data_IF_313384957155
#
_entry.id   IF_313384957155
#
_cell.length_a   1.000
_cell.length_b   1.000
_cell.length_c   1.000
_cell.angle_alpha   90.00
_cell.angle_beta   90.00
_cell.angle_gamma   90.00
#
_symmetry.space_group_name_H-M   'P 1'
#
loop_
_entity.id
_entity.type
_entity.pdbx_description
1 polymer ?
#
# COMPACT_ATOMS: atom_id res chain seq x y z
N UNK A 1 -9.68 -26.79 29.99
CA UNK A 1 -9.16 -26.84 28.36
C UNK A 1 -10.52 -25.24 28.26
N UNK A 2 -9.08 -24.38 27.54
CA UNK A 2 -9.43 -23.36 27.27
C UNK A 2 -9.90 -22.68 25.81
N UNK A 3 -10.98 -22.38 25.68
CA UNK A 3 -11.73 -21.93 24.38
C UNK A 3 -10.96 -21.00 23.50
N UNK A 4 -10.62 -21.75 22.30
CA UNK A 4 -9.88 -20.43 21.13
C UNK A 4 -10.39 -19.11 21.45
N UNK A 5 -10.01 -18.04 21.32
CA UNK A 5 -10.58 -17.08 21.39
C UNK A 5 -11.09 -16.84 19.69
N UNK A 6 -12.13 -16.13 19.16
CA UNK A 6 -12.39 -15.78 18.12
C UNK A 6 -11.33 -14.64 17.30
N UNK A 7 -10.33 -15.05 16.59
CA UNK A 7 -9.75 -13.79 16.11
C UNK A 7 -9.86 -12.97 15.34
N UNK A 8 -10.86 -11.83 15.89
CA UNK A 8 -11.30 -10.88 15.05
C UNK A 8 -10.27 -10.08 15.51
N UNK A 9 -9.08 -10.31 14.64
CA UNK A 9 -8.10 -9.43 14.14
C UNK A 9 -7.65 -9.13 13.13
N UNK A 10 -8.23 -7.96 12.54
CA UNK A 10 -7.89 -7.39 11.07
C UNK A 10 -7.78 -6.20 11.34
N UNK A 11 -6.55 -5.47 11.73
CA UNK A 11 -6.15 -3.85 11.88
C UNK A 11 -5.79 -3.51 10.62
N UNK A 12 -4.82 -4.31 9.97
CA UNK A 12 -4.24 -3.91 8.53
C UNK A 12 -4.63 -4.60 7.53
N UNK A 13 -5.17 -3.95 6.63
CA UNK A 13 -5.52 -5.35 5.32
C UNK A 13 -5.08 -4.73 3.94
N UNK A 14 -4.16 -5.36 3.63
CA UNK A 14 -3.35 -5.56 2.71
C UNK A 14 -3.58 -5.71 1.49
N UNK A 15 -4.72 -6.15 0.84
CA UNK A 15 -5.42 -6.19 -0.17
C UNK A 15 -5.06 -5.19 -1.28
N UNK A 16 -5.16 -4.35 -1.10
CA UNK A 16 -4.77 -2.92 -2.02
C UNK A 16 -3.14 -3.32 -2.52
N UNK A 17 -2.45 -3.87 -1.98
CA UNK A 17 -1.03 -3.87 -2.29
C UNK A 17 -0.94 -4.99 -3.98
N UNK A 18 -2.10 -6.21 -3.63
CA UNK A 18 -2.48 -7.22 -4.88
C UNK A 18 -2.53 -6.18 -5.78
N UNK A 19 -3.86 -5.33 -5.64
CA UNK A 19 -4.39 -4.53 -7.06
C UNK A 19 -3.60 -3.60 -7.19
N UNK A 20 -2.67 -2.74 -6.25
CA UNK A 20 -1.86 -1.86 -6.77
C UNK A 20 -0.64 -2.51 -7.44
N UNK A 21 -0.23 -3.98 -7.66
CA UNK A 21 0.70 -4.35 -8.32
C UNK A 21 0.01 -4.74 -9.78
N UNK A 22 -1.07 -5.41 -9.64
CA UNK A 22 -1.67 -5.82 -10.53
C UNK A 22 -2.31 -4.06 -11.70
N UNK A 23 -2.46 -3.31 -11.07
CA UNK A 23 -3.13 -2.15 -12.28
C UNK A 23 -1.32 -1.63 -12.51
N UNK A 24 -0.52 -1.42 -12.02
CA UNK A 24 0.97 -1.13 -12.15
C UNK A 24 1.72 -2.08 -13.02
N UNK A 25 1.23 -3.69 -13.30
CA UNK A 25 1.87 -3.90 -13.87
C UNK A 25 0.97 -4.35 -15.57
N UNK A 26 -0.12 -4.12 -15.00
CA UNK A 26 -0.69 -4.31 -16.64
C UNK A 26 -0.55 -2.52 -17.02
N UNK A 27 -0.65 -1.63 -16.65
CA UNK A 27 0.16 -0.57 -17.42
C UNK A 27 1.28 -0.03 -17.71
N UNK A 28 1.92 -0.74 -16.92
CA UNK A 28 3.67 -0.36 -17.07
C UNK A 28 3.91 -1.71 -18.65
N UNK A 29 2.95 -2.57 -18.81
CA UNK A 29 2.85 -3.93 -20.09
C UNK A 29 2.52 -2.62 -21.07
N UNK A 30 1.84 -1.84 -21.07
CA UNK A 30 1.28 -1.32 -22.00
C UNK A 30 2.26 -0.07 -22.40
N UNK A 31 2.39 -0.11 -21.29
CA UNK A 31 3.29 1.73 -21.27
C UNK A 31 5.10 1.28 -22.26
N UNK A 32 5.51 0.04 -21.37
CA UNK A 32 6.41 -0.50 -21.93
C UNK A 32 6.68 -1.06 -23.65
N UNK A 33 5.41 -1.57 -24.13
CA UNK A 33 4.65 -1.73 -25.74
C UNK A 33 5.16 -0.38 -26.45
N UNK A 34 4.17 0.71 -25.81
CA UNK A 34 4.28 1.75 -26.32
C UNK A 34 6.04 2.57 -26.54
N UNK A 35 6.25 2.80 -25.46
CA UNK A 35 7.70 3.11 -25.59
C UNK A 35 8.66 2.32 -26.30
N UNK A 36 8.62 0.86 -26.38
CA UNK A 36 9.36 0.32 -27.10
C UNK A 36 9.06 0.29 -28.79
N UNK A 37 7.96 0.64 -29.51
CA UNK A 37 7.56 0.79 -30.81
C UNK A 37 8.18 2.43 -31.08
N UNK A 38 7.74 3.11 -30.42
CA UNK A 38 7.93 4.62 -30.42
C UNK A 38 9.45 5.31 -29.93
N UNK A 39 9.97 4.80 -29.46
CA UNK A 39 11.48 5.54 -28.36
C UNK A 39 12.36 4.01 -28.66
N UNK A 40 11.86 2.54 -28.52
CA UNK A 40 13.00 1.89 -28.41
C UNK A 40 13.24 0.88 -27.52
N UNK A 41 13.37 -0.78 -27.83
CA UNK A 41 13.23 -1.21 -26.63
C UNK A 41 14.32 -1.14 -25.60
N UNK A 42 15.22 0.03 -25.68
CA UNK A 42 16.25 0.13 -24.45
C UNK A 42 14.96 0.97 -23.39
N UNK A 43 14.45 1.49 -24.12
CA UNK A 43 13.86 2.89 -23.20
C UNK A 43 12.61 2.14 -22.41
N UNK A 44 12.15 1.23 -22.85
CA UNK A 44 11.05 0.19 -22.71
C UNK A 44 11.36 -0.95 -21.26
N UNK A 45 13.04 -1.32 -21.79
CA UNK A 45 13.13 -1.55 -20.11
C UNK A 45 13.14 -0.90 -19.03
N UNK A 46 13.77 0.66 -19.53
CA UNK A 46 13.72 1.66 -18.34
C UNK A 46 11.84 1.70 -17.92
N UNK A 47 11.02 1.79 -18.38
CA UNK A 47 9.50 1.42 -18.11
C UNK A 47 9.39 0.46 -17.01
N UNK A 48 10.05 -0.64 -17.70
CA UNK A 48 10.18 -1.86 -16.86
C UNK A 48 10.62 -2.06 -15.57
N UNK A 49 12.11 -1.39 -15.38
CA UNK A 49 12.58 -1.55 -14.10
C UNK A 49 12.23 0.32 -13.30
N UNK A 50 11.68 1.11 -13.70
CA UNK A 50 10.69 2.00 -12.94
C UNK A 50 9.55 1.29 -12.39
N UNK A 51 8.73 0.72 -13.18
CA UNK A 51 7.48 0.24 -12.50
C UNK A 51 8.16 -1.03 -11.50
N UNK A 52 8.49 -1.25 -11.79
CA UNK A 52 9.85 -2.22 -10.50
C UNK A 52 10.10 -1.40 -9.20
N UNK A 53 10.88 -0.91 -9.00
CA UNK A 53 11.25 0.07 -8.42
C UNK A 53 9.91 0.96 -7.80
N UNK A 54 8.76 1.25 -8.43
CA UNK A 54 7.70 1.80 -7.75
C UNK A 54 7.01 0.64 -6.93
N UNK A 55 6.88 -0.24 -7.31
CA UNK A 55 5.77 -1.40 -6.79
C UNK A 55 7.10 -1.88 -5.90
N UNK A 56 8.16 -2.24 -6.15
CA UNK A 56 8.80 -2.27 -4.84
C UNK A 56 9.03 -1.30 -3.37
N UNK A 57 8.73 -0.20 -3.71
CA UNK A 57 8.80 0.59 -2.74
C UNK A 57 7.04 1.01 -2.00
N UNK A 58 6.74 0.63 -3.10
CA UNK A 58 4.80 0.58 -2.17
C UNK A 58 4.78 -0.39 -1.53
N UNK A 59 5.25 -1.42 -1.93
CA UNK A 59 4.75 -2.82 -1.36
C UNK A 59 5.48 -2.51 0.13
N UNK A 60 7.01 -1.97 -0.01
CA UNK A 60 8.04 -2.47 1.37
C UNK A 60 7.75 -1.40 2.44
N UNK A 61 6.89 -0.36 1.53
CA UNK A 61 5.99 1.13 2.41
C UNK A 61 5.19 0.34 3.26
N UNK A 62 4.23 -0.31 2.54
CA UNK A 62 2.68 -0.36 2.70
C UNK A 62 3.09 -1.54 4.00
N UNK A 63 3.76 -2.39 3.86
CA UNK A 63 4.47 -3.54 5.18
C UNK A 63 4.52 -3.21 6.33
N UNK A 64 5.41 -2.21 5.95
CA UNK A 64 6.51 -1.81 7.23
C UNK A 64 5.57 -0.77 8.03
N UNK A 65 4.58 0.06 6.82
CA UNK A 65 3.20 0.75 7.87
C UNK A 65 2.48 -0.26 8.58
N UNK A 66 1.83 -0.93 8.18
CA UNK A 66 0.96 -2.29 8.76
C UNK A 66 1.73 -2.68 9.65
N UNK A 67 3.02 -3.25 10.04
CA UNK A 67 3.76 -4.13 10.77
C UNK A 67 3.70 -2.96 12.65
N UNK A 68 4.43 -1.41 11.52
CA UNK A 68 4.44 -0.74 12.80
C UNK A 68 2.87 -0.67 13.44
N UNK A 69 1.67 -0.15 13.07
CA UNK A 69 0.48 -0.23 13.46
C UNK A 69 -0.10 -1.00 13.95
N UNK A 70 0.30 -2.99 13.51
CA UNK A 70 0.58 -3.53 14.78
C UNK A 70 0.74 -3.56 16.32
N UNK A 71 2.27 -2.43 16.14
CA UNK A 71 2.94 -2.28 17.11
C UNK A 71 1.95 -1.49 18.21
N UNK A 72 1.96 -0.29 17.50
CA UNK A 72 0.93 1.02 18.48
C UNK A 72 0.76 1.58 17.01
N UNK A 73 -0.70 1.50 17.27
CA UNK A 73 -1.30 3.09 15.91
C UNK A 73 -0.52 4.55 15.67
N UNK A 74 0.17 4.61 17.12
CA UNK A 74 0.96 6.31 16.83
C UNK A 74 2.31 5.95 16.23
N UNK A 75 2.75 4.66 15.80
CA UNK A 75 3.94 4.36 15.31
C UNK A 75 4.21 4.95 13.26
N UNK A 76 2.58 4.52 13.03
CA UNK A 76 2.36 4.77 11.78
C UNK A 76 2.26 5.93 10.63
N UNK A 77 2.28 6.59 11.22
CA UNK A 77 2.87 8.09 10.50
C UNK A 77 4.35 8.48 10.97
N UNK A 78 4.87 7.69 12.29
CA UNK A 78 6.35 7.96 11.61
C UNK A 78 7.29 7.07 11.10
N UNK A 79 6.43 5.76 10.64
CA UNK A 79 6.60 4.85 9.72
C UNK A 79 6.47 5.21 8.11
N UNK A 80 5.40 5.79 7.57
CA UNK A 80 5.14 6.20 6.30
C UNK A 80 5.80 7.55 6.17
N UNK A 81 6.02 8.06 6.93
CA UNK A 81 7.29 9.19 7.10
C UNK A 81 8.51 9.06 6.41
N UNK A 82 9.62 7.97 7.65
CA UNK A 82 10.28 7.62 7.50
C UNK A 82 10.58 6.41 6.73
N UNK A 83 10.08 5.97 5.67
CA UNK A 83 9.85 5.18 4.39
C UNK A 83 10.09 6.36 3.18
N UNK A 84 9.21 7.19 3.45
CA UNK A 84 8.68 8.37 2.61
C UNK A 84 10.21 8.96 2.44
N UNK A 85 11.24 9.09 3.00
CA UNK A 85 12.75 9.49 3.31
C UNK A 85 13.76 8.56 2.83
N UNK A 86 13.72 7.14 2.92
CA UNK A 86 14.51 6.38 2.69
C UNK A 86 14.06 6.12 1.30
N UNK A 87 12.87 6.06 0.64
CA UNK A 87 12.71 5.94 -0.90
C UNK A 87 12.95 7.35 -1.21
N UNK A 88 13.18 8.18 -1.03
CA UNK A 88 13.97 9.54 -1.61
C UNK A 88 15.11 9.37 -1.73
N UNK A 89 15.74 8.73 -0.70
CA UNK A 89 17.60 8.84 -0.69
C UNK A 89 17.53 7.63 -1.64
N UNK A 90 17.31 6.61 -1.16
CA UNK A 90 17.42 5.19 -2.50
C UNK A 90 17.08 5.79 -3.76
N UNK A 91 16.30 6.82 -3.99
CA UNK A 91 15.68 7.47 -5.50
C UNK A 91 16.97 7.96 -6.07
N UNK A 92 18.15 8.90 -5.11
CA UNK A 92 18.43 10.46 -5.79
C UNK A 92 19.72 9.30 -5.77
N UNK A 93 20.01 8.37 -4.51
CA UNK A 93 21.69 7.43 -5.07
C UNK A 93 21.53 6.57 -6.11
N UNK A 94 20.20 6.20 -6.54
CA UNK A 94 20.01 5.25 -7.57
C UNK A 94 19.96 5.98 -9.00
N UNK A 95 20.00 7.15 -8.52
CA UNK A 95 19.64 7.86 -9.89
C UNK A 95 20.81 8.72 -10.55
N UNK A 96 21.61 8.99 -9.46
CA UNK A 96 23.10 9.87 -9.30
C UNK A 96 23.92 8.77 -9.58
N UNK A 97 24.07 7.61 -9.45
CA UNK A 97 25.03 6.22 -9.76
C UNK A 97 24.50 6.39 -11.42
N UNK A 98 23.38 6.51 -11.88
CA UNK A 98 23.19 5.97 -13.55
C UNK A 98 24.20 7.05 -14.57
N UNK A 99 24.94 7.02 -14.89
CA UNK A 99 25.69 7.29 -16.06
C UNK A 99 24.99 8.08 -16.89
N UNK A 100 25.41 9.61 -17.60
CA UNK A 100 24.20 10.25 -18.55
C UNK A 100 24.41 9.61 -19.63
N UNK A 101 25.63 9.38 -20.53
CA UNK A 101 25.27 8.41 -21.57
C UNK A 101 24.90 7.33 -21.24
N UNK A 102 24.10 6.16 -20.29
CA UNK A 102 24.00 4.50 -19.95
C UNK A 102 23.15 4.17 -21.24
N UNK A 103 22.96 2.66 -21.33
CA UNK A 103 22.13 2.08 -21.85
C UNK A 103 20.67 2.45 -21.58
N UNK A 104 20.89 2.86 -19.95
CA UNK A 104 19.40 3.08 -19.32
C UNK A 104 18.95 4.72 -19.16
N UNK A 105 18.02 5.04 -20.28
CA UNK A 105 17.39 6.68 -19.77
C UNK A 105 17.23 6.79 -19.03
N UNK A 106 18.41 7.81 -18.29
CA UNK A 106 17.54 8.11 -16.78
C UNK A 106 16.17 9.49 -16.70
N UNK A 107 15.94 10.00 -17.89
CA UNK A 107 15.11 10.58 -17.72
C UNK A 107 13.59 9.58 -17.90
N UNK A 108 13.50 8.86 -18.84
CA UNK A 108 12.36 7.90 -19.60
C UNK A 108 11.86 6.77 -17.55
N UNK A 109 13.35 6.48 -16.81
CA UNK A 109 13.42 5.72 -15.93
C UNK A 109 12.99 6.79 -14.68
N UNK A 110 13.06 8.24 -14.79
CA UNK A 110 12.95 9.40 -13.30
C UNK A 110 11.03 9.59 -14.13
N UNK A 111 10.44 9.53 -15.16
CA UNK A 111 8.96 9.98 -15.59
C UNK A 111 8.51 8.81 -15.14
N UNK A 112 8.66 7.45 -15.57
CA UNK A 112 8.19 6.31 -14.95
C UNK A 112 8.01 6.12 -13.76
N UNK A 113 9.03 6.59 -12.74
CA UNK A 113 9.09 6.38 -11.60
C UNK A 113 7.99 7.47 -11.01
N UNK A 114 7.61 8.58 -11.61
CA UNK A 114 6.92 9.90 -11.16
C UNK A 114 5.43 9.42 -11.36
N UNK A 115 5.56 8.75 -12.94
CA UNK A 115 3.69 8.71 -13.45
C UNK A 115 3.39 7.33 -12.48
N UNK A 116 4.30 6.04 -12.57
CA UNK A 116 3.61 5.11 -11.19
C UNK A 116 3.57 5.47 -10.10
N UNK A 117 4.14 6.25 -9.33
CA UNK A 117 4.29 6.83 -8.01
C UNK A 117 2.71 7.46 -7.87
N UNK A 118 2.38 8.23 -9.32
CA UNK A 118 1.14 9.08 -8.99
C UNK A 118 -0.16 7.68 -9.15
N UNK A 119 -0.07 7.55 -10.12
CA UNK A 119 -1.15 6.12 -10.17
C UNK A 119 -1.24 5.21 -9.13
N UNK A 120 -0.17 4.37 -8.29
CA UNK A 120 -0.18 4.01 -7.24
C UNK A 120 -0.74 4.58 -6.31
N UNK A 121 -0.73 6.10 -5.70
CA UNK A 121 -1.19 6.91 -4.66
C UNK A 121 -2.79 7.14 -5.17
N UNK A 122 -2.94 7.26 -6.50
CA UNK A 122 -4.88 7.26 -6.90
C UNK A 122 -5.01 5.78 -6.22
N UNK A 123 -5.09 4.61 -7.09
CA UNK A 123 -4.94 3.09 -6.61
C UNK A 123 -4.94 3.37 -4.95
N UNK A 124 -4.33 3.78 -4.26
CA UNK A 124 -4.26 3.45 -2.78
C UNK A 124 -5.55 4.58 -2.00
N UNK A 125 -5.59 5.83 -2.48
CA UNK A 125 -6.40 6.98 -2.55
C UNK A 125 -7.91 6.40 -2.60
N UNK A 126 -8.07 6.00 -3.40
CA UNK A 126 -9.33 5.47 -3.65
C UNK A 126 -9.80 4.36 -3.03
N UNK A 127 -9.05 3.45 -2.79
CA UNK A 127 -9.21 2.22 -1.59
C UNK A 127 -9.56 2.82 -0.45
N UNK A 128 -8.58 4.26 0.52
CA UNK A 128 -8.99 4.30 1.22
C UNK A 128 -10.23 5.22 1.68
N UNK A 129 -10.56 5.60 0.16
CA UNK A 129 -12.25 6.45 0.32
C UNK A 129 -13.27 5.95 -0.12
N UNK A 130 -12.92 4.74 -0.59
CA UNK A 130 -14.45 3.64 -0.67
C UNK A 130 -14.29 2.65 0.46
N UNK A 131 -13.64 2.96 1.55
CA UNK A 131 -14.21 2.06 2.62
C UNK A 131 -14.95 2.71 3.99
N UNK A 132 -15.69 2.38 4.84
CA UNK A 132 -16.77 3.00 5.75
C UNK A 132 -15.81 3.49 6.84
N UNK A 133 -15.60 4.34 7.31
CA UNK A 133 -15.20 4.96 8.24
C UNK A 133 -15.92 5.31 9.85
N UNK A 134 -15.98 3.89 10.32
CA UNK A 134 -17.14 3.76 11.74
C UNK A 134 -16.69 4.77 12.72
N UNK A 135 -17.22 5.79 12.42
CA UNK A 135 -17.08 7.10 13.86
C UNK A 135 -17.49 6.23 15.51
N UNK A 136 -18.95 5.43 15.27
CA UNK A 136 -19.61 4.76 16.10
C UNK A 136 -19.49 3.40 15.69
N UNK A 137 -19.60 2.51 16.80
CA UNK A 137 -19.64 0.77 16.70
C UNK A 137 -21.39 0.39 15.44
N UNK A 138 -20.93 0.16 14.34
CA UNK A 138 -22.06 -0.15 13.75
C UNK A 138 -22.98 -1.40 14.84
N UNK A 139 -24.55 -0.94 14.46
CA UNK A 139 -25.16 -2.34 15.17
C UNK A 139 -24.95 -3.37 14.51
N UNK A 140 -25.43 -4.34 15.15
CA UNK A 140 -24.93 -5.83 14.31
C UNK A 140 -25.89 -5.99 13.27
N UNK A 141 -25.53 -6.86 12.80
CA UNK A 141 -26.38 -7.53 11.09
C UNK A 141 -27.50 -8.11 11.77
N UNK A 142 -28.73 -7.72 11.45
CA UNK A 142 -29.76 -9.07 11.51
C UNK A 142 -29.55 -10.18 11.37
N UNK A 143 -29.83 -10.90 12.56
CA UNK A 143 -29.37 -12.39 13.06
C UNK A 143 -27.44 -12.65 13.95
N UNK A 144 -26.99 -11.52 13.99
CA UNK A 144 -26.33 -11.53 15.03
C UNK A 144 -26.52 -11.11 16.58
N UNK A 145 -27.69 -10.75 16.59
CA UNK A 145 -28.15 -10.33 18.25
C UNK A 145 -28.26 -11.94 19.24
N UNK A 146 -27.97 -12.37 20.02
CA UNK A 146 -27.96 -13.25 21.17
C UNK A 146 -26.90 -13.51 21.64
N UNK A 147 -25.65 -12.53 22.26
CA UNK A 147 -25.24 -13.23 23.40
C UNK A 147 -26.18 -12.39 24.64
N UNK A 148 -27.55 -13.50 25.38
CA UNK A 148 -27.90 -13.18 26.17
C UNK A 148 -27.05 -12.38 27.57
N UNK A 149 -27.86 -11.47 28.26
CA UNK A 149 -27.35 -10.68 29.41
C UNK A 149 -27.38 -11.66 30.44
N UNK A 150 -25.80 -11.71 30.81
CA UNK A 150 -25.48 -12.80 31.92
C UNK A 150 -26.59 -12.46 32.80
N UNK A 151 -27.41 -13.98 33.32
CA UNK A 151 -28.55 -13.82 34.76
C UNK A 151 -27.75 -13.66 35.79
N UNK A 152 -27.73 -13.03 36.76
CA UNK A 152 -27.32 -12.45 37.70
C UNK A 152 -26.92 -11.40 38.38
N UNK A 153 -27.48 -10.14 38.38
CA UNK A 153 -26.80 -9.21 39.75
C UNK A 153 -27.55 -8.96 39.89
N UNK A 154 -27.08 -8.11 41.74
CA UNK A 154 -28.78 -7.61 42.12
C UNK A 154 -28.91 -6.31 42.06
N UNK A 155 -29.60 -5.43 41.90
CA UNK A 155 -30.54 -4.68 42.29
C UNK A 155 -30.52 -3.79 43.14
N UNK A 156 -29.02 -2.84 43.58
CA UNK A 156 -29.25 -1.84 45.18
C UNK A 156 -30.44 -0.47 44.47
N UNK A 157 -31.23 -1.26 44.72
CA UNK A 157 -32.10 -0.27 45.24
C UNK A 157 -32.20 0.30 46.90
N UNK A 158 -31.77 1.57 47.04
CA UNK A 158 -31.22 2.30 48.31
C UNK A 158 -31.38 4.10 48.27
#
# INVERSE_FOLDING_TARGET
>A
MSAPRPGTEVPWDLSFLRVGALVTGAVAAVAALVVGLTLGWADAVGVLVGAAVVTAFFVVSGVVIAWAGRINDTFTLPAALGMFFVKALVLFAVLDALPEDGWLDRLTLAWTVIVGALLWSVVQLRWVWTRPLYYVTPPAPPGQGTGSPAPGGPATRG
#
